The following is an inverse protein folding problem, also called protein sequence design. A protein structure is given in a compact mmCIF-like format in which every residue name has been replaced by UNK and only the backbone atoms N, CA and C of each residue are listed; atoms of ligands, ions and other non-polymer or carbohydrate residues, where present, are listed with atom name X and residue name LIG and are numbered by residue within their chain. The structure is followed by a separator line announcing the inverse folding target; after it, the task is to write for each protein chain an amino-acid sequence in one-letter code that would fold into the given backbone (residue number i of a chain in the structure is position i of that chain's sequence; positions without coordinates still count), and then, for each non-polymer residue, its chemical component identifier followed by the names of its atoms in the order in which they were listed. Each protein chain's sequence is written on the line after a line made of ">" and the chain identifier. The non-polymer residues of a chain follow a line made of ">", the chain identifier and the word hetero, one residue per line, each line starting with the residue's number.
data_IF_194981436606
#
_entry.id   IF_194981436606
#
_cell.length_a   1.000
_cell.length_b   1.000
_cell.length_c   1.000
_cell.angle_alpha   90.00
_cell.angle_beta   90.00
_cell.angle_gamma   90.00
#
_symmetry.space_group_name_H-M   'P 1'
#
loop_
_entity.id
_entity.type
_entity.pdbx_description
1 polymer ?
#
# COMPACT_ATOMS: atom_id res chain seq x y z
N UNK A 1 57.17 -21.50 24.38
CA UNK A 1 56.02 -20.06 24.43
C UNK A 1 55.48 -19.98 23.01
N UNK A 2 54.88 -20.73 21.90
CA UNK A 2 54.53 -20.12 21.04
C UNK A 2 52.91 -20.73 20.80
N UNK A 3 52.19 -21.41 21.33
CA UNK A 3 51.16 -22.45 20.91
C UNK A 3 50.07 -22.17 21.25
N UNK A 4 50.22 -21.10 22.50
CA UNK A 4 48.68 -20.57 23.39
C UNK A 4 47.78 -19.40 22.90
N UNK A 5 48.71 -18.37 22.02
CA UNK A 5 48.14 -17.30 21.16
C UNK A 5 47.64 -17.67 19.94
N UNK A 6 47.70 -18.68 19.07
CA UNK A 6 47.17 -18.94 18.15
C UNK A 6 45.82 -19.81 18.03
N UNK A 7 45.46 -19.82 19.38
CA UNK A 7 43.83 -20.60 19.71
C UNK A 7 42.96 -19.77 20.46
N UNK A 8 43.52 -18.70 20.46
CA UNK A 8 42.75 -17.15 20.86
C UNK A 8 41.89 -16.27 19.88
N UNK A 9 43.05 -16.64 19.10
CA UNK A 9 42.21 -15.55 17.47
C UNK A 9 41.15 -16.37 16.78
N UNK A 10 41.53 -17.85 16.88
CA UNK A 10 40.10 -18.55 16.44
C UNK A 10 38.94 -18.60 16.85
N UNK A 11 39.07 -17.99 18.21
CA UNK A 11 37.59 -18.55 18.79
C UNK A 11 36.76 -16.96 18.58
N UNK A 12 37.37 -15.84 18.05
CA UNK A 12 36.82 -14.69 18.13
C UNK A 12 36.25 -14.25 16.82
N UNK A 13 36.18 -14.87 15.90
CA UNK A 13 35.40 -14.64 14.30
C UNK A 13 34.09 -15.19 14.57
N UNK A 14 33.53 -16.19 15.24
CA UNK A 14 32.44 -17.13 15.08
C UNK A 14 31.24 -16.47 16.32
N UNK A 15 31.86 -15.28 16.68
CA UNK A 15 30.51 -14.11 17.46
C UNK A 15 29.96 -13.37 16.59
N UNK A 16 30.33 -12.85 15.50
CA UNK A 16 29.82 -12.06 14.48
C UNK A 16 28.23 -12.63 14.13
N UNK A 17 27.76 -12.27 15.38
CA UNK A 17 25.90 -12.14 14.94
C UNK A 17 25.71 -11.92 13.58
N UNK A 18 25.03 -12.81 12.64
CA UNK A 18 24.21 -12.32 11.78
C UNK A 18 23.53 -11.36 12.03
N UNK A 19 23.45 -10.25 12.09
CA UNK A 19 22.76 -9.24 11.94
C UNK A 19 21.84 -9.10 10.86
N UNK A 20 20.21 -9.97 10.86
CA UNK A 20 19.92 -10.48 9.62
C UNK A 20 19.60 -9.17 8.68
N UNK A 21 20.03 -8.97 7.59
CA UNK A 21 20.13 -8.25 6.35
C UNK A 21 18.47 -7.89 6.51
N UNK A 22 18.13 -6.77 6.95
CA UNK A 22 17.00 -5.95 6.87
C UNK A 22 15.98 -6.01 5.80
N UNK A 23 16.71 -6.51 4.52
CA UNK A 23 16.14 -6.88 3.14
C UNK A 23 15.80 -8.04 3.02
N UNK A 24 16.39 -9.01 3.71
CA UNK A 24 15.93 -10.45 3.74
C UNK A 24 14.76 -10.98 4.97
N UNK A 25 15.02 -10.09 5.90
CA UNK A 25 13.55 -10.32 6.75
C UNK A 25 12.35 -9.81 6.44
N UNK A 26 12.61 -8.63 5.43
CA UNK A 26 11.84 -7.97 4.85
C UNK A 26 11.22 -8.91 3.61
N UNK A 27 11.69 -9.67 2.45
CA UNK A 27 11.77 -10.34 1.81
C UNK A 27 10.87 -11.82 2.14
N UNK A 28 11.38 -12.58 3.64
CA UNK A 28 10.51 -13.49 4.40
C UNK A 28 9.45 -13.18 4.52
N UNK A 29 8.97 -11.67 5.21
CA UNK A 29 7.72 -11.07 5.89
C UNK A 29 6.88 -10.98 4.57
N UNK A 30 7.10 -10.69 3.89
CA UNK A 30 6.55 -10.37 2.02
C UNK A 30 6.18 -11.85 1.44
N UNK A 31 6.78 -12.38 1.70
CA UNK A 31 6.50 -13.82 0.91
C UNK A 31 6.86 -13.95 -0.29
N UNK A 32 8.00 -14.18 -0.47
CA UNK A 32 9.55 -14.58 -1.61
C UNK A 32 9.50 -16.52 -1.22
N UNK A 33 8.91 -17.01 -0.31
CA UNK A 33 8.63 -18.50 0.12
C UNK A 33 7.71 -18.82 -1.33
N UNK A 34 8.14 -20.04 -2.09
CA UNK A 34 7.35 -20.49 -3.05
C UNK A 34 5.81 -20.94 -2.13
N UNK A 35 5.87 -21.21 -0.87
CA UNK A 35 4.74 -22.19 -0.71
C UNK A 35 3.85 -21.04 0.88
N UNK A 36 3.76 -19.49 0.49
CA UNK A 36 3.49 -18.70 0.70
C UNK A 36 2.54 -17.96 -0.02
N UNK A 37 1.07 -17.22 0.59
CA UNK A 37 0.76 -16.90 -0.89
C UNK A 37 0.93 -14.76 -0.13
N UNK A 38 1.32 -14.41 -1.59
CA UNK A 38 1.98 -12.92 -1.33
C UNK A 38 1.27 -12.17 -0.58
N UNK A 39 1.94 -10.95 0.22
CA UNK A 39 1.13 -10.11 0.78
C UNK A 39 0.53 -8.86 -0.34
N UNK A 40 -0.84 -9.12 -0.33
CA UNK A 40 -2.02 -8.39 -1.70
C UNK A 40 -2.23 -7.05 -0.64
N UNK A 41 -1.38 -6.19 -0.09
CA UNK A 41 -1.66 -5.20 1.11
C UNK A 41 -1.30 -4.02 0.66
N UNK A 42 -1.53 -2.92 0.46
CA UNK A 42 -0.81 -1.25 0.29
C UNK A 42 -1.63 -0.49 1.54
N UNK A 43 -0.72 0.36 2.20
CA UNK A 43 -0.66 1.62 3.30
C UNK A 43 -0.96 2.27 2.54
N UNK A 44 -2.24 3.52 3.10
CA UNK A 44 -2.09 4.81 2.69
C UNK A 44 -2.25 5.24 4.60
N UNK A 45 -0.88 5.87 5.03
CA UNK A 45 -0.81 5.76 6.11
C UNK A 45 0.07 7.42 6.48
N UNK A 46 -0.56 7.76 7.32
CA UNK A 46 0.60 9.38 7.27
C UNK A 46 -0.39 10.43 6.10
N UNK A 47 0.01 11.93 6.31
CA UNK A 47 -0.36 12.64 5.30
C UNK A 47 -0.17 12.21 3.57
N UNK A 48 -1.38 12.55 3.21
CA UNK A 48 -1.01 12.40 1.61
C UNK A 48 -0.76 13.65 0.98
N UNK A 49 0.60 13.33 0.38
CA UNK A 49 1.75 14.67 -0.26
C UNK A 49 2.57 14.22 -1.44
N UNK A 50 3.24 14.81 -1.72
CA UNK A 50 3.31 14.69 -3.04
C UNK A 50 4.98 13.66 -2.87
N UNK A 51 5.29 13.83 -1.52
CA UNK A 51 6.58 13.14 -1.17
C UNK A 51 6.14 11.42 -1.21
N UNK A 52 5.10 10.83 -0.66
CA UNK A 52 4.70 9.44 -0.99
C UNK A 52 3.77 9.41 -1.64
N UNK A 53 3.37 10.05 -2.46
CA UNK A 53 2.11 9.86 -3.50
C UNK A 53 2.67 8.95 -4.80
N UNK A 54 3.57 9.08 -5.31
CA UNK A 54 4.46 8.27 -6.24
C UNK A 54 4.74 6.65 -5.62
N UNK A 55 5.33 6.57 -4.20
CA UNK A 55 4.97 5.41 -3.84
C UNK A 55 3.42 4.21 -3.74
N UNK A 56 2.76 5.19 -3.32
CA UNK A 56 1.57 4.60 -3.01
C UNK A 56 1.20 3.95 -4.92
N UNK A 57 1.45 5.02 -6.18
CA UNK A 57 0.77 4.94 -6.88
C UNK A 57 1.75 3.64 -7.69
N UNK A 58 2.58 3.84 -7.45
CA UNK A 58 3.57 2.22 -7.56
C UNK A 58 3.16 1.03 -7.14
N UNK A 59 3.46 1.06 -6.37
CA UNK A 59 2.78 0.09 -5.23
C UNK A 59 1.02 -0.72 -5.43
N UNK A 60 0.57 0.48 -6.22
CA UNK A 60 -0.98 -0.09 -6.38
C UNK A 60 -0.72 -0.72 -8.35
N UNK A 61 0.28 -0.13 -8.71
CA UNK A 61 0.61 -0.83 -10.02
C UNK A 61 1.07 -2.21 -10.10
N UNK A 62 1.95 -2.31 -8.98
CA UNK A 62 2.79 -3.49 -8.92
C UNK A 62 1.58 -4.85 -8.10
N UNK A 63 0.84 -4.06 -7.28
CA UNK A 63 -0.01 -5.10 -6.80
C UNK A 63 -1.19 -5.64 -8.16
N UNK A 64 -1.67 -4.63 -8.78
CA UNK A 64 -2.27 -4.87 -10.47
C UNK A 64 -1.32 -5.76 -11.20
N UNK A 65 -0.17 -5.41 -11.23
CA UNK A 65 0.80 -6.22 -12.29
C UNK A 65 1.10 -7.84 -11.96
N UNK A 66 0.56 -7.95 -10.35
CA UNK A 66 0.94 -9.24 -10.15
C UNK A 66 -0.88 -10.16 -9.48
N UNK A 67 -1.84 -9.56 -9.85
CA UNK A 67 -3.43 -9.83 -9.73
C UNK A 67 -3.62 -11.66 -10.13
N UNK A 68 -3.33 -11.63 -11.47
CA UNK A 68 -3.60 -13.30 -12.05
C UNK A 68 -2.78 -13.91 -11.10
N UNK A 69 -3.70 -14.85 -10.63
CA UNK A 69 -3.16 -16.51 -10.57
C UNK A 69 -3.94 -17.12 -10.92
N UNK A 70 -3.66 -18.65 -11.29
CA UNK A 70 -3.82 -19.96 -11.83
C UNK A 70 -4.45 -20.74 -10.63
N UNK A 71 -6.00 -21.19 -10.57
CA UNK A 71 -6.97 -21.42 -9.52
C UNK A 71 -7.44 -22.76 -10.31
N UNK A 72 -7.67 -24.27 -9.99
CA UNK A 72 -8.70 -25.15 -10.06
C UNK A 72 -9.51 -25.11 -10.29
N UNK A 73 -10.40 -24.81 -11.96
CA UNK A 73 -12.40 -24.88 -11.56
C UNK A 73 -12.75 -25.50 -10.85
N UNK A 74 -12.13 -26.80 -10.09
CA UNK A 74 -12.62 -27.68 -9.27
C UNK A 74 -11.80 -27.76 -8.43
N UNK A 75 -11.89 -27.37 -7.19
CA UNK A 75 -10.84 -27.39 -5.99
C UNK A 75 -10.80 -29.08 -5.69
N UNK A 76 -11.81 -29.61 -5.85
CA UNK A 76 -12.03 -30.86 -5.23
C UNK A 76 -11.39 -31.75 -6.14
N UNK A 77 -11.46 -31.89 -7.62
CA UNK A 77 -10.86 -32.37 -8.86
C UNK A 77 -9.18 -31.92 -9.22
N UNK A 78 -8.24 -32.67 -8.67
CA UNK A 78 -6.75 -32.11 -8.95
C UNK A 78 -6.72 -31.92 -10.29
N UNK A 79 -7.03 -32.73 -11.56
CA UNK A 79 -7.18 -32.91 -12.65
C UNK A 79 -8.14 -31.77 -13.55
N UNK A 80 -8.86 -31.11 -12.52
CA UNK A 80 -9.54 -29.94 -13.23
C UNK A 80 -9.32 -29.15 -14.35
N UNK A 81 -9.72 -28.31 -15.45
CA UNK A 81 -9.33 -27.33 -15.68
C UNK A 81 -8.50 -26.33 -14.89
N UNK A 82 -7.84 -25.43 -15.58
CA UNK A 82 -6.89 -24.33 -14.39
C UNK A 82 -7.74 -23.23 -15.44
N UNK A 83 -8.40 -22.02 -14.26
CA UNK A 83 -8.42 -20.96 -14.64
C UNK A 83 -7.36 -19.52 -14.43
N UNK A 84 -7.44 -18.49 -15.33
CA UNK A 84 -7.28 -17.09 -14.48
C UNK A 84 -8.26 -16.96 -13.66
N UNK A 85 -7.59 -16.28 -12.50
CA UNK A 85 -8.19 -15.47 -11.45
C UNK A 85 -7.49 -14.42 -11.03
N UNK A 86 -8.41 -13.29 -11.20
CA UNK A 86 -7.79 -12.07 -10.51
C UNK A 86 -8.02 -12.04 -9.28
N UNK A 87 -7.08 -11.30 -8.49
CA UNK A 87 -6.70 -11.74 -6.93
C UNK A 87 -6.81 -9.96 -6.54
N UNK A 88 -7.77 -9.78 -5.74
CA UNK A 88 -8.03 -8.57 -4.99
C UNK A 88 -6.95 -8.34 -4.48
N UNK A 89 -6.76 -6.99 -3.75
CA UNK A 89 -5.61 -6.67 -2.76
C UNK A 89 -6.64 -5.55 -1.67
N UNK A 90 -5.86 -5.55 -0.77
CA UNK A 90 -6.68 -4.48 0.23
C UNK A 90 -6.17 -3.16 0.74
N UNK A 91 -6.43 -2.12 0.32
CA UNK A 91 -5.42 -1.14 0.47
C UNK A 91 -6.45 -0.53 2.53
N UNK A 92 -5.44 -0.25 3.27
CA UNK A 92 -5.34 0.50 4.69
C UNK A 92 -5.06 1.56 4.66
N UNK A 93 -5.91 2.33 5.13
CA UNK A 93 -6.43 3.84 5.02
C UNK A 93 -6.41 4.25 6.37
N UNK A 94 -5.27 4.93 6.79
CA UNK A 94 -4.93 5.79 7.63
C UNK A 94 -4.82 7.22 7.81
N UNK A 95 -4.68 8.32 7.61
CA UNK A 95 -4.73 9.53 7.23
C UNK A 95 -5.54 10.70 7.51
N UNK A 96 -4.83 12.32 8.27
CA UNK A 96 -5.30 13.16 8.37
C UNK A 96 -6.32 13.78 6.87
N UNK A 97 -5.87 13.23 5.88
CA UNK A 97 -5.82 13.47 4.53
C UNK A 97 -4.64 14.41 3.99
N UNK A 98 -4.77 15.98 3.23
CA UNK A 98 -3.66 16.15 2.60
C UNK A 98 -4.11 16.80 1.50
N UNK A 99 -3.02 17.03 0.60
CA UNK A 99 -3.22 17.34 -0.76
C UNK A 99 -4.31 16.99 -1.98
N UNK A 100 -5.54 17.80 -2.68
CA UNK A 100 -6.74 17.09 -3.19
C UNK A 100 -5.80 16.88 -4.72
N UNK A 101 -4.54 17.66 -5.07
CA UNK A 101 -4.00 17.17 -6.22
C UNK A 101 -3.67 15.27 -6.08
N UNK A 102 -2.94 15.21 -4.89
CA UNK A 102 -2.28 14.22 -4.55
C UNK A 102 -2.99 12.83 -4.33
N UNK A 103 -4.57 13.30 -3.63
CA UNK A 103 -5.65 12.66 -3.94
C UNK A 103 -6.32 12.17 -4.78
N UNK A 104 -6.48 13.19 -5.59
CA UNK A 104 -6.86 12.42 -7.28
C UNK A 104 -5.91 11.65 -8.17
N UNK A 105 -4.75 11.81 -7.90
CA UNK A 105 -3.57 10.81 -8.69
C UNK A 105 -3.46 9.34 -8.01
N UNK A 106 -3.85 9.24 -7.05
CA UNK A 106 -4.01 7.80 -6.26
C UNK A 106 -5.75 7.07 -6.55
N UNK A 107 -6.91 8.27 -6.55
CA UNK A 107 -8.05 7.17 -7.01
C UNK A 107 -8.05 7.30 -8.50
N UNK A 108 -7.71 8.50 -9.48
CA UNK A 108 -7.70 7.76 -10.70
C UNK A 108 -7.02 6.41 -11.02
N UNK A 109 -5.62 6.36 -10.30
CA UNK A 109 -5.23 5.07 -10.13
C UNK A 109 -5.90 4.07 -9.68
N UNK A 110 -6.66 4.05 -8.68
CA UNK A 110 -7.60 2.91 -8.22
C UNK A 110 -8.52 2.85 -8.85
N UNK A 111 -9.52 4.01 -9.32
CA UNK A 111 -10.42 3.81 -11.03
C UNK A 111 -9.92 3.20 -11.95
N UNK A 112 -8.86 2.94 -12.42
CA UNK A 112 -8.00 2.20 -13.60
C UNK A 112 -7.91 0.87 -13.21
N UNK A 113 -7.68 0.62 -12.14
CA UNK A 113 -7.59 -0.74 -11.54
C UNK A 113 -9.16 -1.59 -11.43
N UNK A 114 -9.55 -0.56 -10.84
CA UNK A 114 -11.05 -1.40 -10.47
C UNK A 114 -11.68 -1.82 -11.77
N UNK A 115 -11.23 -1.60 -13.31
CA UNK A 115 -11.79 -2.32 -14.41
C UNK A 115 -12.07 -3.74 -14.44
N UNK A 116 -10.66 -4.08 -13.67
CA UNK A 116 -10.14 -5.96 -13.74
C UNK A 116 -9.49 -6.52 -12.36
N UNK A 117 -9.71 -5.82 -11.23
CA UNK A 117 -9.07 -6.28 -9.99
C UNK A 117 -9.80 -5.24 -8.99
N UNK A 118 -10.55 -5.65 -8.16
CA UNK A 118 -11.03 -5.47 -7.08
C UNK A 118 -10.35 -5.08 -5.96
N UNK A 119 -10.40 -3.82 -5.48
CA UNK A 119 -10.04 -2.79 -4.46
C UNK A 119 -10.96 -3.35 -3.07
N UNK A 120 -10.31 -3.81 -1.76
CA UNK A 120 -10.84 -3.81 -0.73
C UNK A 120 -9.80 -2.56 0.33
N UNK A 121 -11.26 -1.91 0.68
CA UNK A 121 -10.47 -0.69 1.59
C UNK A 121 -10.67 -1.23 3.25
N UNK A 122 -9.69 -0.45 3.86
CA UNK A 122 -10.06 -0.64 5.20
C UNK A 122 -9.56 0.70 5.98
N UNK A 123 -10.87 1.64 6.58
CA UNK A 123 -10.56 2.66 6.82
C UNK A 123 -10.02 2.23 8.91
N UNK A 124 -8.47 2.58 9.32
CA UNK A 124 -8.62 2.36 10.67
C UNK A 124 -7.83 3.39 11.44
N UNK A 125 -8.08 3.44 12.74
CA UNK A 125 -7.56 4.95 13.70
C UNK A 125 -8.50 6.14 13.21
N UNK A 126 -8.22 6.48 11.98
CA UNK A 126 -8.92 8.02 11.24
C UNK A 126 -8.54 8.15 9.86
N UNK A 127 -9.99 8.27 9.20
CA UNK A 127 -9.90 8.72 7.72
C UNK A 127 -10.34 10.04 7.44
N UNK A 128 -9.83 10.85 7.04
CA UNK A 128 -10.68 12.56 7.44
C UNK A 128 -10.05 12.99 6.33
N UNK A 129 -10.59 13.90 5.52
CA UNK A 129 -10.83 14.74 4.69
C UNK A 129 -10.17 14.28 3.14
N UNK A 130 -9.32 14.45 2.72
CA UNK A 130 -8.73 13.45 1.53
C UNK A 130 -8.77 12.18 1.55
N UNK A 131 -8.40 11.87 2.53
CA UNK A 131 -8.70 10.39 2.61
C UNK A 131 -9.78 9.08 3.14
N UNK A 132 -10.99 9.72 2.69
CA UNK A 132 -12.69 9.30 2.28
C UNK A 132 -12.83 9.24 1.48
N UNK A 133 -12.56 10.41 0.34
CA UNK A 133 -12.94 9.62 -1.29
C UNK A 133 -12.12 8.38 -1.63
N UNK A 134 -11.09 7.99 -0.81
CA UNK A 134 -9.69 7.40 -1.30
C UNK A 134 -10.75 5.74 -0.41
N UNK A 135 -11.06 5.77 0.70
CA UNK A 135 -11.87 4.86 1.01
C UNK A 135 -13.18 4.67 0.47
N UNK A 136 -13.76 5.79 -0.26
CA UNK A 136 -14.95 5.17 -0.71
C UNK A 136 -14.86 4.66 -2.47
N UNK A 137 -13.36 4.87 -2.80
CA UNK A 137 -13.14 4.30 -3.91
C UNK A 137 -13.12 2.95 -3.96
N UNK A 138 -13.06 2.46 -2.74
CA UNK A 138 -12.74 0.87 -2.88
C UNK A 138 -14.02 0.33 -3.66
N UNK A 139 -13.98 -0.77 -3.99
CA UNK A 139 -14.97 -1.76 -4.78
C UNK A 139 -16.40 -2.05 -3.59
N UNK A 140 -16.99 -1.50 -4.51
CA UNK A 140 -18.23 -1.39 -3.43
C UNK A 140 -19.08 -3.18 -2.79
N UNK A 141 -19.06 -2.94 -1.63
CA UNK A 141 -19.56 -4.32 -0.86
C UNK A 141 -18.01 -4.51 -0.12
N UNK A 142 -17.16 -4.15 -0.68
CA UNK A 142 -15.50 -4.34 -0.22
C UNK A 142 -14.98 -3.26 0.64
N UNK A 143 -15.50 -2.23 1.14
CA UNK A 143 -15.26 -0.94 1.88
C UNK A 143 -15.54 -1.58 3.50
N UNK A 144 -14.67 -1.37 4.18
CA UNK A 144 -14.50 -1.66 5.61
C UNK A 144 -14.36 -0.58 6.14
N UNK A 145 -14.84 -0.64 7.30
CA UNK A 145 -14.47 0.56 8.21
C UNK A 145 -14.03 0.03 10.38
N UNK A 146 -13.15 0.02 10.44
CA UNK A 146 -12.71 -0.44 11.85
C UNK A 146 -13.36 0.65 13.21
N UNK A 147 -13.74 -0.78 14.03
CA UNK A 147 -14.82 0.13 14.99
C UNK A 147 -14.94 1.31 15.87
N UNK A 148 -13.43 1.90 15.58
CA UNK A 148 -13.14 2.80 16.48
C UNK A 148 -12.59 4.09 15.19
N UNK A 149 -12.59 3.76 14.01
CA UNK A 149 -11.86 4.44 12.98
C UNK A 149 -12.96 6.01 13.36
N UNK A 150 -12.46 6.66 13.12
CA UNK A 150 -13.12 8.37 12.99
C UNK A 150 -12.63 8.51 11.32
N UNK A 151 -14.29 9.37 11.00
CA UNK A 151 -14.49 9.59 9.34
C UNK A 151 -14.82 11.16 9.53
N UNK A 152 -14.01 12.03 9.27
CA UNK A 152 -14.50 13.35 9.17
C UNK A 152 -14.40 14.00 7.42
N UNK A 153 -15.41 14.47 7.55
CA UNK A 153 -15.74 15.07 5.94
C UNK A 153 -15.75 16.78 6.13
N UNK A 154 -15.35 17.78 5.67
CA UNK A 154 -15.11 19.17 5.92
C UNK A 154 -15.22 19.42 4.35
N UNK A 155 -15.52 21.02 4.35
CA UNK A 155 -15.26 21.69 2.99
C UNK A 155 -13.59 21.90 3.11
N UNK A 156 -13.09 22.11 1.75
CA UNK A 156 -12.09 22.42 0.94
C UNK A 156 -11.44 23.68 1.49
N UNK A 157 -10.67 23.16 2.23
CA UNK A 157 -9.67 24.61 2.36
C UNK A 157 -8.69 25.05 1.74
N UNK A 158 -8.54 25.86 1.23
CA UNK A 158 -7.27 26.30 0.17
C UNK A 158 -6.49 27.39 0.86
N UNK A 159 -5.26 27.86 0.76
CA UNK A 159 -4.58 29.12 0.98
C UNK A 159 -3.29 29.05 -0.75
N UNK A 160 -3.64 30.37 -0.87
CA UNK A 160 -2.35 30.48 -1.74
C UNK A 160 -2.15 31.84 -1.59
N UNK A 161 -1.12 31.86 -2.06
CA UNK A 161 0.62 32.70 -2.00
C UNK A 161 1.09 32.98 -3.64
N UNK A 162 0.39 34.14 -4.11
CA UNK A 162 1.34 34.42 -5.62
C UNK A 162 0.71 35.72 -5.87
N UNK A 163 1.04 35.87 -7.37
CA UNK A 163 -0.05 36.77 -8.02
C UNK A 163 -1.36 36.45 -8.63
N UNK A 164 -1.87 37.67 -8.24
CA UNK A 164 -3.21 37.52 -8.38
C UNK A 164 -4.17 36.90 -9.54
N UNK A 165 -3.01 36.74 -10.66
CA UNK A 165 -3.88 36.13 -12.26
C UNK A 165 -3.67 34.15 -11.37
N UNK A 166 -2.80 34.28 -10.82
CA UNK A 166 -2.68 32.52 -10.26
C UNK A 166 -3.34 32.32 -8.67
N UNK A 167 -3.55 33.37 -8.46
CA UNK A 167 -4.61 33.27 -7.06
C UNK A 167 -6.36 33.01 -7.56
N UNK A 168 -6.87 33.56 -8.40
CA UNK A 168 -8.28 34.36 -9.44
C UNK A 168 -8.29 32.43 -10.15
N UNK A 169 -6.93 31.95 -10.92
CA UNK A 169 -7.30 30.52 -11.18
C UNK A 169 -7.39 29.57 -10.80
N UNK A 170 -6.53 29.22 -9.20
CA UNK A 170 -6.55 28.40 -8.05
C UNK A 170 -8.19 28.53 -7.35
N UNK A 171 -8.73 29.90 -7.19
CA UNK A 171 -9.64 29.68 -6.09
C UNK A 171 -11.10 29.11 -7.66
N UNK A 172 -10.89 29.07 -9.09
CA UNK A 172 -11.72 29.02 -9.74
C UNK A 172 -11.77 27.24 -10.32
N UNK A 173 -10.47 26.48 -9.78
CA UNK A 173 -10.91 24.94 -9.28
C UNK A 173 -11.36 24.67 -8.08
N UNK A 174 -11.07 25.50 -7.44
CA UNK A 174 -12.23 25.03 -6.21
C UNK A 174 -13.41 25.22 -5.96
N UNK A 175 -14.31 26.07 -6.97
CA UNK A 175 -15.73 26.24 -7.04
C UNK A 175 -16.27 24.92 -8.06
#
# INVERSE_FOLDING_TARGET
>A
MSNEEESVEKKKEEEGGDSGNPLLLLSDLLGDSPDKDPIRKIGVIGDIAEENTGDIVYGLLALHNTRETEKLKDPEDPESEVEKVSQPFEMIISTNGGDAREMFAIYDMMRHIRKDCDIETLGIGKVMSAGVPLLAAGTKGKRRIGKYCRIMLHNVSAGSIGALAQMQNELKEIE
#
